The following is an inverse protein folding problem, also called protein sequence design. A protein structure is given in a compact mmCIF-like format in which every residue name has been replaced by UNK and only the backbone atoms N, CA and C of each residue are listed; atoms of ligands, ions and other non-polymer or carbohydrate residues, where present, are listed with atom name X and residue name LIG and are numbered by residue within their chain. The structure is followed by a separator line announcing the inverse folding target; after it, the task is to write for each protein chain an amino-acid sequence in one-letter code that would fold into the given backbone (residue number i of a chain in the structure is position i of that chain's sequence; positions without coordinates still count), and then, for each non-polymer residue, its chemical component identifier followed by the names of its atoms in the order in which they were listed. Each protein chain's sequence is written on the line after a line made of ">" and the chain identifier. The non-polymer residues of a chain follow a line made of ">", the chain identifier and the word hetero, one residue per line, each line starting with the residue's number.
data_IF_553982084704
#
_entry.id   IF_553982084704
#
_cell.length_a   1.000
_cell.length_b   1.000
_cell.length_c   1.000
_cell.angle_alpha   90.00
_cell.angle_beta   90.00
_cell.angle_gamma   90.00
#
_symmetry.space_group_name_H-M   'P 1'
#
loop_
_entity.id
_entity.type
_entity.pdbx_description
1 polymer ?
#
# COMPACT_ATOMS: atom_id res chain seq x y z
N UNK A 1 13.15 -12.66 -3.77
CA UNK A 1 12.20 -12.73 -2.17
C UNK A 1 11.94 -14.56 -1.83
N UNK A 2 11.70 -15.14 -0.88
CA UNK A 2 11.29 -16.42 -0.31
C UNK A 2 10.17 -16.74 0.31
N UNK A 3 8.93 -16.54 0.13
CA UNK A 3 7.94 -16.29 1.13
C UNK A 3 7.21 -17.69 1.29
N UNK A 4 7.08 -18.67 0.49
CA UNK A 4 6.69 -19.95 0.53
C UNK A 4 7.38 -21.22 0.56
N UNK A 5 8.67 -21.03 -0.04
CA UNK A 5 9.45 -22.20 -0.10
C UNK A 5 9.81 -23.03 1.36
N UNK A 6 9.85 -23.71 1.24
CA UNK A 6 10.74 -25.06 2.89
C UNK A 6 12.00 -24.44 2.94
N UNK A 7 12.42 -23.63 1.99
CA UNK A 7 13.85 -23.04 2.63
C UNK A 7 13.44 -21.60 2.91
N UNK A 8 12.21 -20.99 3.12
CA UNK A 8 12.34 -19.76 3.69
C UNK A 8 12.44 -19.46 5.22
N UNK A 9 13.36 -18.26 5.63
CA UNK A 9 13.97 -18.39 6.90
C UNK A 9 13.78 -16.37 7.00
N UNK A 10 13.49 -15.81 6.60
CA UNK A 10 13.89 -14.26 6.47
C UNK A 10 12.41 -13.40 5.59
N UNK A 11 11.98 -13.74 4.62
CA UNK A 11 11.25 -12.75 4.03
C UNK A 11 9.91 -13.24 4.39
N UNK A 12 9.53 -11.78 4.45
CA UNK A 12 7.93 -11.99 4.73
C UNK A 12 6.91 -10.86 4.18
N UNK A 13 5.78 -11.28 3.45
CA UNK A 13 4.88 -10.63 2.63
C UNK A 13 3.75 -10.80 3.51
N UNK A 14 3.42 -9.15 3.89
CA UNK A 14 2.06 -8.71 4.26
C UNK A 14 1.65 -8.25 3.13
N UNK A 15 -0.12 -8.88 3.02
CA UNK A 15 -0.98 -8.48 1.52
C UNK A 15 -2.00 -7.68 1.92
N UNK A 16 -2.40 -6.11 1.44
CA UNK A 16 -2.65 -5.30 1.92
C UNK A 16 -2.74 -4.30 1.54
N UNK A 17 -3.39 -3.33 1.76
CA UNK A 17 -2.86 -1.66 1.78
C UNK A 17 -2.09 -1.42 2.79
N UNK A 18 -1.07 -0.68 1.78
CA UNK A 18 0.51 -0.31 2.75
C UNK A 18 0.24 0.43 3.83
N UNK A 19 -1.30 1.19 3.92
CA UNK A 19 -1.34 1.92 5.05
C UNK A 19 -2.05 1.12 6.57
N UNK A 20 -2.70 -0.07 6.15
CA UNK A 20 -3.21 -0.79 7.07
C UNK A 20 -1.87 -1.71 7.62
N UNK A 21 -1.01 -1.97 6.44
CA UNK A 21 0.04 -3.19 6.94
C UNK A 21 1.02 -1.98 7.88
N UNK A 22 1.44 -1.19 7.42
CA UNK A 22 2.08 0.32 8.56
C UNK A 22 1.19 0.61 9.86
N UNK A 23 0.04 0.65 9.61
CA UNK A 23 -0.74 1.10 11.20
C UNK A 23 -0.79 -0.44 12.01
N UNK A 24 -0.41 -1.67 11.51
CA UNK A 24 -1.00 -3.18 11.82
C UNK A 24 0.66 -2.99 12.36
N UNK A 25 1.71 -2.74 11.47
CA UNK A 25 3.08 -3.24 12.55
C UNK A 25 3.04 -2.22 13.40
N UNK A 26 2.79 -0.62 13.38
CA UNK A 26 3.01 0.50 14.40
C UNK A 26 2.10 0.17 15.54
N UNK A 27 1.18 -0.88 15.62
CA UNK A 27 0.73 -1.29 16.74
C UNK A 27 1.91 -2.26 17.63
N UNK A 28 1.79 -3.74 16.77
CA UNK A 28 2.96 -4.17 17.37
C UNK A 28 4.28 -4.07 18.16
N UNK A 29 4.23 -2.66 17.34
CA UNK A 29 5.62 -1.83 18.08
C UNK A 29 5.07 -1.27 19.07
N UNK A 30 3.88 -0.71 19.16
CA UNK A 30 3.38 -0.06 20.38
C UNK A 30 3.68 1.55 19.95
N UNK A 31 3.60 1.96 18.72
CA UNK A 31 3.74 3.43 18.22
C UNK A 31 2.68 3.64 17.18
N UNK A 32 1.21 3.13 17.58
CA UNK A 32 0.42 3.35 16.57
C UNK A 32 -0.44 4.77 17.05
N UNK A 33 -0.63 4.85 18.25
CA UNK A 33 -0.84 6.23 18.53
C UNK A 33 -0.24 7.60 18.17
N UNK A 34 1.19 7.28 18.69
CA UNK A 34 1.98 8.55 17.79
C UNK A 34 2.07 8.50 16.47
N UNK A 35 1.82 7.31 15.57
CA UNK A 35 2.03 7.31 14.07
C UNK A 35 0.74 8.44 13.96
N UNK A 36 -0.73 8.04 14.43
CA UNK A 36 -1.88 8.28 14.02
C UNK A 36 -2.07 10.13 14.49
N UNK A 37 -1.29 10.62 15.55
CA UNK A 37 -1.33 11.61 15.96
C UNK A 37 -0.40 12.27 14.82
N UNK A 38 0.85 11.78 15.00
CA UNK A 38 1.69 12.53 13.29
C UNK A 38 0.60 12.28 12.06
N UNK A 39 0.28 12.02 11.74
CA UNK A 39 -0.85 12.01 10.48
C UNK A 39 -1.93 12.72 10.75
N UNK A 40 -2.42 12.99 11.76
CA UNK A 40 -3.56 14.07 11.75
C UNK A 40 -2.71 15.37 11.73
N UNK A 41 -1.45 15.63 12.56
CA UNK A 41 -1.19 16.75 12.41
C UNK A 41 -0.70 17.43 11.02
N UNK A 42 -0.17 16.97 10.74
CA UNK A 42 0.61 17.22 9.72
C UNK A 42 -0.14 17.16 8.32
N UNK A 43 -1.33 16.33 7.98
CA UNK A 43 -2.59 16.72 7.42
C UNK A 43 -3.14 17.74 7.07
N UNK A 44 -3.60 18.21 8.52
CA UNK A 44 -4.15 19.66 9.37
C UNK A 44 -3.13 20.31 8.96
N UNK A 45 -2.09 20.64 8.68
CA UNK A 45 -0.64 21.31 8.82
C UNK A 45 -0.76 21.73 7.54
N UNK A 46 -0.72 20.71 6.24
CA UNK A 46 -0.87 20.85 4.55
C UNK A 46 -2.52 21.62 4.12
N UNK A 47 -3.29 21.02 4.90
CA UNK A 47 -4.53 21.51 4.70
C UNK A 47 -4.88 22.80 4.82
N UNK A 48 -4.06 23.38 5.55
CA UNK A 48 -3.80 24.64 6.37
C UNK A 48 -3.73 25.78 5.36
N UNK A 49 -1.91 24.95 5.30
CA UNK A 49 -1.16 25.74 3.71
C UNK A 49 -2.04 25.93 2.73
N UNK A 50 -2.72 24.38 1.81
CA UNK A 50 -3.17 24.60 0.11
C UNK A 50 -4.11 25.55 0.59
N UNK A 51 -5.15 25.82 1.18
CA UNK A 51 -6.38 26.63 1.38
C UNK A 51 -5.56 28.24 1.14
N UNK A 52 -4.24 28.33 1.20
CA UNK A 52 -3.73 30.42 1.09
C UNK A 52 -3.42 29.93 -0.78
N UNK A 53 -2.95 29.02 -0.91
CA UNK A 53 -2.27 28.91 -2.48
C UNK A 53 -3.30 28.97 -4.02
N UNK A 54 -3.49 30.11 -4.26
CA UNK A 54 -4.08 29.96 -5.41
C UNK A 54 -3.75 28.74 -6.63
N UNK A 55 -4.92 29.05 -7.33
CA UNK A 55 -5.42 27.46 -8.27
C UNK A 55 -4.14 27.44 -9.20
N UNK A 56 -3.08 26.90 -9.58
CA UNK A 56 -1.75 27.02 -10.46
C UNK A 56 -2.37 26.15 -11.55
N UNK A 57 -2.86 26.69 -12.85
CA UNK A 57 -3.34 26.77 -14.00
C UNK A 57 -2.45 25.33 -14.99
N UNK A 58 -1.82 24.63 -14.14
CA UNK A 58 -0.82 23.35 -14.80
C UNK A 58 -1.43 22.11 -14.31
N UNK A 59 -2.39 21.78 -13.87
CA UNK A 59 -2.85 20.61 -13.29
C UNK A 59 -4.09 20.07 -14.63
N UNK A 60 -4.10 20.69 -15.55
CA UNK A 60 -4.93 20.57 -16.29
C UNK A 60 -4.78 19.27 -17.52
N UNK A 61 -3.56 18.86 -17.31
CA UNK A 61 -3.00 18.00 -18.52
C UNK A 61 -2.12 16.57 -17.82
N UNK A 62 -2.92 15.69 -17.37
CA UNK A 62 -2.37 14.54 -17.22
C UNK A 62 -3.45 13.00 -17.18
N UNK A 63 -4.09 12.79 -18.15
CA UNK A 63 -4.91 11.54 -18.11
C UNK A 63 -4.24 10.57 -17.34
N UNK A 64 -5.37 10.40 -16.08
CA UNK A 64 -5.69 9.01 -15.37
C UNK A 64 -6.15 7.96 -16.06
N UNK A 65 -4.93 7.52 -17.04
CA UNK A 65 -5.45 5.95 -17.57
C UNK A 65 -4.57 4.88 -16.27
N UNK A 66 -5.14 4.57 -15.60
CA UNK A 66 -4.62 2.98 -14.80
C UNK A 66 -5.14 2.40 -15.72
N UNK A 67 -4.12 1.17 -15.84
CA UNK A 67 -4.64 0.36 -16.25
C UNK A 67 -6.38 -0.72 -15.54
N UNK A 68 -7.14 -1.59 -16.12
CA UNK A 68 -8.17 -1.89 -15.46
C UNK A 68 -7.52 -2.57 -14.68
N UNK A 69 -7.84 -3.77 -13.69
CA UNK A 69 -7.68 -4.75 -13.21
C UNK A 69 -7.77 -5.87 -13.41
N UNK A 70 -6.72 -6.97 -13.94
CA UNK A 70 -6.76 -7.95 -14.57
C UNK A 70 -7.71 -8.89 -13.72
N UNK A 71 -8.45 -9.40 -14.85
CA UNK A 71 -9.90 -9.89 -14.01
C UNK A 71 -9.46 -11.51 -13.91
N UNK A 72 -9.40 -11.93 -12.87
CA UNK A 72 -9.57 -13.05 -12.00
C UNK A 72 -10.54 -13.81 -13.14
N UNK A 73 -10.05 -14.92 -13.81
CA UNK A 73 -10.67 -16.30 -14.74
C UNK A 73 -10.14 -17.76 -14.26
N UNK A 74 -10.31 -18.41 -13.48
CA UNK A 74 -9.55 -19.68 -13.44
C UNK A 74 -9.98 -20.34 -14.68
N UNK A 75 -8.52 -21.48 -14.52
CA UNK A 75 -8.73 -23.04 -15.04
C UNK A 75 -7.57 -23.91 -14.55
N UNK A 76 -8.13 -24.57 -13.69
CA UNK A 76 -7.37 -25.82 -13.28
C UNK A 76 -7.00 -26.97 -14.00
N UNK A 77 -6.25 -27.81 -13.48
CA UNK A 77 -5.69 -29.17 -13.92
C UNK A 77 -4.43 -28.97 -15.20
N UNK A 78 -3.13 -29.81 -15.00
CA UNK A 78 -2.84 -31.01 -14.88
C UNK A 78 -1.67 -31.05 -14.07
N UNK A 79 -1.76 -32.45 -13.57
CA UNK A 79 -1.35 -33.57 -12.47
C UNK A 79 0.08 -34.41 -13.68
N UNK A 80 1.63 -33.84 -13.37
CA UNK A 80 2.42 -35.04 -13.59
C UNK A 80 4.02 -34.67 -12.98
N UNK A 81 4.30 -35.30 -11.91
CA UNK A 81 5.29 -36.00 -11.69
C UNK A 81 6.73 -35.73 -12.40
N UNK A 82 7.78 -35.38 -11.09
CA UNK A 82 8.96 -35.64 -11.42
C UNK A 82 9.70 -35.23 -10.47
N UNK A 83 10.04 -36.25 -9.51
CA UNK A 83 11.61 -36.78 -8.16
C UNK A 83 11.97 -35.79 -7.55
#
# INVERSE_FOLDING_TARGET
>A
MDFDSKKAYRDVAWLGDCDQGCLALADLLGWKKELEDLVRREHASIDAQSGSQAPNPSTATSPKKSPPPAKEAARTKEREEHQ
#
